data_IF_930406319848
#
_entry.id   IF_930406319848
#
_cell.length_a   1.000
_cell.length_b   1.000
_cell.length_c   1.000
_cell.angle_alpha   90.00
_cell.angle_beta   90.00
_cell.angle_gamma   90.00
#
_symmetry.space_group_name_H-M   'P 1'
#
loop_
_entity.id
_entity.type
_entity.pdbx_description
1 polymer ?
#
# COMPACT_ATOMS: atom_id res chain seq x y z
N UNK A 1 26.81 -11.20 -26.93
CA UNK A 1 25.89 -11.15 -26.18
C UNK A 1 24.81 -12.25 -26.68
N UNK A 2 24.71 -13.24 -25.69
CA UNK A 2 23.51 -13.67 -26.01
C UNK A 2 21.96 -13.57 -25.47
N UNK A 3 21.43 -13.41 -26.28
CA UNK A 3 19.72 -13.15 -26.18
C UNK A 3 19.14 -14.43 -25.57
N UNK A 4 19.10 -14.65 -24.53
CA UNK A 4 17.98 -15.86 -23.67
C UNK A 4 16.47 -15.74 -24.07
N UNK A 5 16.25 -16.62 -24.69
CA UNK A 5 15.00 -16.28 -25.72
C UNK A 5 14.42 -16.92 -23.72
N UNK A 6 13.07 -15.50 -23.68
CA UNK A 6 12.06 -16.33 -22.22
C UNK A 6 11.35 -17.34 -22.88
N UNK A 7 11.20 -18.58 -22.79
CA UNK A 7 10.33 -19.29 -22.77
C UNK A 7 9.10 -19.24 -21.66
N UNK A 8 8.16 -18.08 -22.10
CA UNK A 8 6.66 -18.03 -21.13
C UNK A 8 5.88 -19.10 -20.88
N UNK A 9 5.87 -20.27 -21.80
CA UNK A 9 5.50 -21.64 -21.79
C UNK A 9 6.03 -22.20 -20.78
N UNK A 10 7.25 -22.20 -19.42
CA UNK A 10 7.84 -22.25 -18.75
C UNK A 10 7.15 -21.91 -17.13
N UNK A 11 6.26 -21.05 -17.69
CA UNK A 11 6.07 -19.91 -16.23
C UNK A 11 4.67 -20.94 -15.64
N UNK A 12 4.12 -20.94 -14.28
CA UNK A 12 3.37 -21.33 -13.63
C UNK A 12 2.62 -20.37 -13.16
N UNK A 13 1.37 -20.10 -13.27
CA UNK A 13 0.21 -19.10 -12.65
C UNK A 13 0.04 -19.37 -11.26
N UNK A 14 0.54 -18.88 -10.07
CA UNK A 14 0.50 -18.89 -8.87
C UNK A 14 -0.67 -18.84 -7.81
N UNK A 15 -1.29 -19.13 -7.31
CA UNK A 15 -2.35 -17.87 -6.65
C UNK A 15 -2.38 -18.61 -5.48
N UNK A 16 -1.31 -17.26 -4.16
CA UNK A 16 -1.53 -17.65 -3.14
C UNK A 16 -2.64 -17.40 -2.03
N UNK A 17 -2.35 -17.70 -1.10
CA UNK A 17 -4.01 -17.34 -0.16
C UNK A 17 -3.37 -16.35 0.32
N UNK A 18 -4.12 -15.31 0.60
CA UNK A 18 -4.08 -14.32 1.23
C UNK A 18 -5.31 -13.81 1.88
N UNK A 19 -5.17 -12.79 2.51
CA UNK A 19 -6.26 -12.30 3.44
C UNK A 19 -7.31 -12.25 2.45
N UNK A 20 -8.74 -12.44 2.69
CA UNK A 20 -9.80 -11.69 1.90
C UNK A 20 -9.99 -10.65 2.01
N UNK A 21 -10.11 -9.12 1.47
CA UNK A 21 -10.53 -7.89 1.29
C UNK A 21 -12.34 -8.09 1.32
N UNK A 22 -12.46 -7.11 2.61
CA UNK A 22 -13.77 -6.92 2.50
C UNK A 22 -14.60 -5.86 2.69
N UNK A 23 -14.02 -5.17 2.06
CA UNK A 23 -14.69 -3.16 1.24
C UNK A 23 -13.95 -2.95 0.21
N UNK A 24 -14.40 -1.83 -0.46
CA UNK A 24 -13.81 -1.83 -1.21
C UNK A 24 -12.95 -0.62 -2.11
N UNK A 25 -12.04 -0.23 -0.70
CA UNK A 25 -11.30 0.79 -0.41
C UNK A 25 -9.82 0.68 0.13
N UNK A 26 -9.40 -0.98 0.37
CA UNK A 26 -8.42 -1.41 0.78
C UNK A 26 -7.31 -2.00 0.30
N UNK A 27 -7.76 -2.19 -0.78
CA UNK A 27 -6.91 -3.41 -2.70
C UNK A 27 -5.82 -2.59 -2.50
N UNK A 28 -5.40 -0.97 -2.66
CA UNK A 28 -4.22 -0.67 -2.72
C UNK A 28 -3.22 -1.39 -1.38
N UNK A 29 -3.79 -0.93 -0.59
CA UNK A 29 -3.16 -1.03 1.01
C UNK A 29 -2.72 -2.70 0.91
N UNK A 30 -3.67 -3.58 1.07
CA UNK A 30 -3.51 -5.47 0.78
C UNK A 30 -2.08 -5.59 -0.48
N UNK A 31 -2.76 -4.56 -1.38
CA UNK A 31 -1.34 -4.89 -3.19
C UNK A 31 -0.06 -4.22 -2.07
N UNK A 32 0.28 -3.47 -1.47
CA UNK A 32 1.49 -3.19 -1.08
C UNK A 32 1.79 -4.15 -0.27
N UNK A 33 1.21 -4.62 0.91
CA UNK A 33 1.47 -6.00 1.92
C UNK A 33 2.02 -6.89 1.06
N UNK A 34 1.31 -7.51 0.24
CA UNK A 34 1.46 -8.87 -0.58
C UNK A 34 3.13 -8.39 -1.33
N UNK A 35 3.18 -6.98 -1.58
CA UNK A 35 4.40 -7.09 -2.71
C UNK A 35 5.42 -7.14 -1.17
N UNK A 36 5.39 -6.27 -0.40
CA UNK A 36 6.04 -6.24 0.83
C UNK A 36 6.72 -7.63 1.01
N UNK A 37 5.89 -8.51 1.57
CA UNK A 37 5.97 -10.02 2.54
C UNK A 37 5.98 -10.72 1.06
N UNK A 38 5.76 -10.90 -0.19
CA UNK A 38 5.69 -11.93 -0.74
C UNK A 38 7.28 -12.98 -0.82
N UNK A 39 7.11 -13.75 -0.72
CA UNK A 39 7.85 -15.06 -0.87
C UNK A 39 7.32 -16.64 -1.37
N UNK A 40 7.91 -17.36 -2.18
CA UNK A 40 7.27 -18.47 -2.76
C UNK A 40 6.36 -19.14 -1.41
N UNK A 41 7.38 -19.62 -0.58
CA UNK A 41 6.83 -19.98 0.84
C UNK A 41 6.15 -19.30 1.49
N UNK A 42 5.52 -17.79 1.45
CA UNK A 42 5.18 -16.93 2.76
C UNK A 42 3.43 -17.59 2.77
N UNK A 43 3.02 -18.05 4.13
CA UNK A 43 1.65 -18.12 4.05
C UNK A 43 1.28 -16.70 4.68
N UNK A 44 0.97 -15.98 3.36
CA UNK A 44 0.41 -14.57 4.05
C UNK A 44 -0.50 -13.92 5.00
N UNK A 45 -1.69 -15.49 5.21
CA UNK A 45 -2.83 -15.17 6.01
C UNK A 45 -2.31 -15.53 7.50
N UNK A 46 -1.03 -15.60 8.11
CA UNK A 46 -0.76 -15.80 9.10
C UNK A 46 0.25 -14.04 9.51
N UNK A 47 0.58 -13.83 8.99
CA UNK A 47 1.33 -12.81 8.79
C UNK A 47 0.78 -10.79 9.18
N UNK A 48 -0.28 -11.34 8.60
CA UNK A 48 -1.28 -10.03 8.60
C UNK A 48 -2.81 -10.26 8.78
N UNK A 49 -3.64 -9.39 8.60
CA UNK A 49 -5.01 -9.59 8.98
C UNK A 49 -5.33 -8.30 8.41
N UNK A 50 -7.03 -8.13 8.24
CA UNK A 50 -7.89 -6.99 8.30
C UNK A 50 -7.57 -6.19 9.44
N UNK A 51 -7.33 -6.30 10.56
CA UNK A 51 -7.25 -5.79 11.72
C UNK A 51 -6.13 -4.74 11.72
N UNK A 52 -5.05 -5.01 10.56
CA UNK A 52 -3.84 -4.26 10.66
C UNK A 52 -3.62 -3.37 9.82
N UNK A 53 -4.87 -3.24 8.79
CA UNK A 53 -5.33 -2.39 7.97
C UNK A 53 -5.18 -0.98 8.59
N UNK A 54 -5.76 -0.33 9.62
CA UNK A 54 -5.95 0.62 9.62
C UNK A 54 -3.93 1.65 10.34
N UNK A 55 -3.50 0.64 10.78
CA UNK A 55 -2.02 0.57 11.29
C UNK A 55 -1.44 0.85 9.45
N UNK A 56 -1.20 -0.23 8.84
CA UNK A 56 -0.60 -0.16 7.15
C UNK A 56 -0.73 0.86 6.64
N UNK A 57 -2.13 1.82 6.64
CA UNK A 57 -2.21 3.24 6.00
C UNK A 57 -1.59 4.26 6.39
N UNK A 58 -1.20 4.32 7.81
CA UNK A 58 -0.34 5.27 8.35
C UNK A 58 0.73 5.02 8.04
N UNK A 59 1.28 3.87 8.26
CA UNK A 59 2.55 3.43 7.88
C UNK A 59 3.20 3.98 6.23
N UNK A 60 2.43 3.67 5.48
CA UNK A 60 2.85 3.61 4.08
C UNK A 60 2.17 5.05 3.74
N UNK A 61 1.86 5.78 4.25
CA UNK A 61 1.39 7.40 4.07
C UNK A 61 3.21 8.26 4.55
N UNK A 62 3.58 7.80 5.94
CA UNK A 62 4.26 8.59 6.70
C UNK A 62 5.87 7.74 5.84
N UNK A 63 5.77 6.64 5.22
CA UNK A 63 7.14 6.31 4.59
C UNK A 63 6.74 6.45 3.22
N UNK A 64 5.56 7.08 2.40
CA UNK A 64 6.12 7.73 1.49
C UNK A 64 5.84 9.21 1.03
N UNK A 65 5.62 9.69 2.53
CA UNK A 65 5.92 11.37 2.61
C UNK A 65 7.38 11.77 3.28
N UNK A 66 7.92 10.91 3.56
CA UNK A 66 9.38 10.97 4.45
C UNK A 66 10.25 10.12 3.50
N UNK A 67 9.90 9.55 2.69
CA UNK A 67 10.64 9.08 1.62
C UNK A 67 11.81 10.05 1.13
N UNK A 68 13.27 9.23 0.48
CA UNK A 68 14.06 10.69 -0.47
C UNK A 68 13.80 10.51 -2.03
N UNK A 69 12.78 9.36 -2.07
CA UNK A 69 12.06 9.52 -3.78
C UNK A 69 11.32 10.95 -4.14
N UNK A 70 11.22 11.00 -5.12
CA UNK A 70 9.88 11.80 -6.09
C UNK A 70 8.72 11.64 -4.52
N UNK A 71 8.26 12.87 -4.15
CA UNK A 71 7.05 12.83 -3.71
C UNK A 71 5.99 13.55 -4.10
N UNK A 72 6.33 14.08 -5.30
CA UNK A 72 5.16 15.04 -6.08
C UNK A 72 3.92 14.05 -5.80
N UNK A 73 3.45 12.88 -6.33
CA UNK A 73 2.84 12.21 -6.12
C UNK A 73 1.85 12.40 -4.89
N UNK A 74 2.42 12.03 -3.91
CA UNK A 74 1.79 12.38 -2.40
C UNK A 74 1.74 13.54 -2.13
N UNK A 75 2.14 14.25 -1.92
CA UNK A 75 2.21 16.12 -2.17
C UNK A 75 1.61 16.55 -2.43
N UNK A 76 0.92 16.33 -3.76
CA UNK A 76 0.60 16.91 -4.75
C UNK A 76 -1.10 16.42 -4.06
N UNK A 77 -1.45 15.29 -4.00
CA UNK A 77 -2.48 14.86 -3.74
C UNK A 77 -2.68 14.98 -2.32
N UNK A 78 -1.74 15.51 -1.23
CA UNK A 78 -2.32 16.11 0.21
C UNK A 78 -2.70 17.89 -0.27
N UNK A 79 -2.19 18.32 -1.31
CA UNK A 79 -2.32 19.71 -1.52
C UNK A 79 -3.76 20.00 -2.24
N UNK A 80 -4.00 18.81 -3.08
CA UNK A 80 -5.27 19.09 -3.19
C UNK A 80 -6.50 18.67 -2.27
N UNK A 81 -6.42 17.64 -1.99
CA UNK A 81 -7.49 17.19 -0.89
C UNK A 81 -7.33 18.48 0.15
N UNK A 82 -6.54 19.40 0.88
CA UNK A 82 -6.30 20.31 0.98
C UNK A 82 -6.68 21.86 0.55
N UNK A 83 -6.86 22.11 -0.58
CA UNK A 83 -7.53 22.83 -1.93
C UNK A 83 -9.17 22.48 -1.69
N UNK A 84 -9.82 21.48 -1.90
CA UNK A 84 -10.83 20.94 -2.34
C UNK A 84 -11.46 20.76 -0.74
N UNK A 85 -10.67 20.45 0.21
CA UNK A 85 -11.71 20.56 1.87
C UNK A 85 -11.16 21.73 2.22
N UNK A 86 -12.03 22.98 2.54
CA UNK A 86 -11.42 23.96 3.13
C UNK A 86 -11.74 24.17 4.64
N UNK A 87 -11.95 22.70 5.55
CA UNK A 87 -12.80 22.89 6.70
C UNK A 87 -11.19 22.29 7.65
N UNK A 88 -11.29 22.98 8.73
CA UNK A 88 -10.39 22.51 9.41
C UNK A 88 -10.53 21.03 10.30
N UNK A 89 -11.68 20.43 10.41
CA UNK A 89 -12.06 19.31 10.82
C UNK A 89 -11.66 18.22 9.92
N UNK A 90 -11.68 18.35 8.68
CA UNK A 90 -11.25 17.22 7.83
C UNK A 90 -9.59 17.21 7.98
N UNK A 91 -9.01 18.35 7.75
CA UNK A 91 -7.38 18.80 8.50
C UNK A 91 -7.15 18.01 9.81
N UNK A 92 -7.99 17.81 10.31
CA UNK A 92 -7.49 17.31 12.12
C UNK A 92 -7.97 15.75 11.62
N UNK A 93 -9.09 14.92 10.97
CA UNK A 93 -9.33 14.09 10.29
C UNK A 93 -8.27 13.31 10.05
N UNK A 94 -7.31 14.09 9.01
CA UNK A 94 -6.33 13.95 8.03
C UNK A 94 -4.99 13.54 9.01
N UNK A 95 -4.51 14.88 9.36
CA UNK A 95 -3.66 14.83 10.17
C UNK A 95 -3.27 13.37 11.33
N UNK A 96 -4.66 13.20 12.10
CA UNK A 96 -4.76 12.15 13.17
C UNK A 96 -4.31 10.71 12.74
N UNK A 97 -5.39 10.37 10.95
CA UNK A 97 -4.70 9.15 10.06
C UNK A 97 -3.53 8.78 9.95
N UNK A 98 -2.31 10.21 9.90
CA UNK A 98 -1.30 10.03 9.44
C UNK A 98 -0.07 10.10 10.17
N UNK A 99 -0.24 11.13 10.95
CA UNK A 99 0.63 11.24 12.19
C UNK A 99 0.42 10.47 13.62
N UNK A 100 1.52 10.70 14.28
CA UNK A 100 1.11 9.27 15.32
C UNK A 100 1.06 10.75 16.57
N UNK A 101 0.39 10.66 17.35
CA UNK A 101 0.69 11.02 18.79
C UNK A 101 0.98 9.70 19.63
#
# INVERSE_FOLDING_TARGET
MMHKRINFEEFDVLYPAVPKQENRHDCGVLALKYTEIFTPRTQMTNLFSNIDIPNLRIKYANDMFFSICDKSFVTDFFGDVCSYFPCPLVHFHFLFFFLPF
#
